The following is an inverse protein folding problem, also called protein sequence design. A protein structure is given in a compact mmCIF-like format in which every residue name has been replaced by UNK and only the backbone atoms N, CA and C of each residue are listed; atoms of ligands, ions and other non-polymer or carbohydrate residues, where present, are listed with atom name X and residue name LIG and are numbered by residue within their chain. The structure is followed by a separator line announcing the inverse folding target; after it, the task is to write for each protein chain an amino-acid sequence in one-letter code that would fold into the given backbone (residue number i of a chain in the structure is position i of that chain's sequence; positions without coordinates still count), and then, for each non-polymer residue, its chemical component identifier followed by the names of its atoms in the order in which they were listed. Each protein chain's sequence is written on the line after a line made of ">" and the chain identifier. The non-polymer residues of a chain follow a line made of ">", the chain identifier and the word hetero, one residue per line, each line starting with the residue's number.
data_IF_849187433767
#
_entry.id   IF_849187433767
#
_cell.length_a   1.000
_cell.length_b   1.000
_cell.length_c   1.000
_cell.angle_alpha   90.00
_cell.angle_beta   90.00
_cell.angle_gamma   90.00
#
_symmetry.space_group_name_H-M   'P 1'
#
loop_
_entity.id
_entity.type
_entity.pdbx_description
1 polymer ?
#
# COMPACT_ATOMS: atom_id res chain seq x y z
N UNK A 1 -16.30 -19.97 -6.55
CA UNK A 1 -16.85 -18.64 -6.69
C UNK A 1 -15.78 -17.43 -5.56
N UNK A 2 -16.15 -16.21 -6.62
CA UNK A 2 -15.04 -15.19 -6.14
C UNK A 2 -16.20 -15.18 -4.72
N UNK A 3 -15.48 -14.67 -3.72
CA UNK A 3 -16.01 -14.41 -2.34
C UNK A 3 -16.46 -12.91 -2.53
N UNK A 4 -17.55 -12.21 -1.85
CA UNK A 4 -18.02 -10.98 -2.08
C UNK A 4 -17.20 -9.80 -1.42
N UNK A 5 -17.40 -9.38 -1.87
CA UNK A 5 -16.50 -7.79 -1.83
C UNK A 5 -17.49 -6.35 -2.04
N UNK A 6 -17.45 -5.22 -1.36
CA UNK A 6 -17.50 -4.22 -1.75
C UNK A 6 -16.50 -2.85 -1.61
N UNK A 7 -16.66 -2.15 -2.83
CA UNK A 7 -16.36 -0.70 -2.99
C UNK A 7 -16.46 -0.16 -1.87
N UNK A 8 -15.85 0.74 -1.50
CA UNK A 8 -16.26 2.11 -0.10
C UNK A 8 -14.50 2.40 -0.72
N UNK A 9 -15.96 3.94 -0.26
CA UNK A 9 -14.34 5.26 -0.03
C UNK A 9 -13.72 5.05 1.39
N UNK A 10 -12.63 5.48 1.50
CA UNK A 10 -11.53 5.02 2.56
C UNK A 10 -10.99 6.46 2.55
N UNK A 11 -10.33 7.57 2.18
CA UNK A 11 -9.49 8.31 1.92
C UNK A 11 -9.82 9.60 1.27
N UNK A 12 -9.74 10.66 1.26
CA UNK A 12 -9.89 11.46 0.72
C UNK A 12 -8.69 13.01 0.78
N UNK A 13 -8.76 12.76 -0.55
CA UNK A 13 -7.39 14.26 -0.70
C UNK A 13 -8.31 15.01 -1.99
N UNK A 14 -8.34 16.00 -1.34
CA UNK A 14 -8.70 17.41 -1.73
C UNK A 14 -9.98 16.85 -2.22
N UNK A 15 -10.74 17.43 -3.40
CA UNK A 15 -11.71 16.65 -4.21
C UNK A 15 -11.91 15.08 -4.27
N UNK A 16 -11.06 14.32 -4.52
CA UNK A 16 -10.40 12.97 -5.28
C UNK A 16 -10.91 12.29 -3.66
N UNK A 17 -11.75 11.53 -3.98
CA UNK A 17 -12.38 10.25 -3.26
C UNK A 17 -11.02 8.61 -3.44
N UNK A 18 -10.33 8.57 -2.83
CA UNK A 18 -10.02 6.87 -2.78
C UNK A 18 -10.60 5.60 -2.42
N UNK A 19 -10.17 4.47 -3.15
CA UNK A 19 -11.85 3.75 -3.02
C UNK A 19 -11.12 2.41 -2.17
N UNK A 20 -11.61 1.37 -1.42
CA UNK A 20 -10.74 0.31 -0.70
C UNK A 20 -11.81 -0.71 -1.69
N UNK A 21 -10.96 -1.63 -1.97
CA UNK A 21 -12.15 -3.32 -2.31
C UNK A 21 -11.93 -3.63 -0.76
N UNK A 22 -12.95 -3.90 -0.42
CA UNK A 22 -13.23 -4.85 0.95
C UNK A 22 -13.65 -5.79 0.61
N UNK A 23 -13.02 -7.30 1.25
CA UNK A 23 -13.44 -8.54 1.20
C UNK A 23 -13.92 -9.11 2.73
N UNK A 24 -14.82 -9.47 2.84
CA UNK A 24 -14.94 -10.15 4.17
C UNK A 24 -15.38 -11.39 4.53
N UNK A 25 -14.39 -12.40 5.88
CA UNK A 25 -14.66 -13.18 5.99
C UNK A 25 -15.99 -14.12 5.14
N UNK A 26 -15.85 -15.15 5.07
CA UNK A 26 -17.45 -16.04 5.23
C UNK A 26 -18.11 -15.60 6.56
N UNK A 27 -19.59 -15.71 6.41
CA UNK A 27 -20.16 -15.09 7.67
C UNK A 27 -20.23 -16.28 8.66
N UNK A 28 -19.97 -15.65 9.97
CA UNK A 28 -19.95 -16.54 11.13
C UNK A 28 -18.30 -17.11 11.49
N UNK A 29 -17.57 -16.57 10.55
CA UNK A 29 -15.99 -16.98 10.75
C UNK A 29 -15.27 -15.83 12.11
N UNK A 30 -14.74 -16.22 12.76
CA UNK A 30 -13.62 -15.45 13.46
C UNK A 30 -13.03 -14.68 12.75
N UNK A 31 -12.98 -13.09 12.29
CA UNK A 31 -11.76 -12.91 12.10
C UNK A 31 -10.12 -12.64 12.49
N UNK A 32 -9.50 -13.43 11.56
CA UNK A 32 -8.21 -13.28 12.27
C UNK A 32 -7.25 -12.26 12.60
N UNK A 33 -7.84 -11.67 11.29
CA UNK A 33 -6.97 -9.82 11.45
C UNK A 33 -7.61 -8.83 9.71
N UNK A 34 -6.44 -8.20 9.75
CA UNK A 34 -6.72 -7.30 8.47
C UNK A 34 -5.47 -7.50 7.15
N UNK A 35 -5.93 -7.67 6.43
CA UNK A 35 -4.76 -7.81 5.09
C UNK A 35 -4.69 -6.11 4.43
N UNK A 36 -3.93 -5.28 4.21
CA UNK A 36 -4.15 -4.41 3.34
C UNK A 36 -3.08 -4.68 2.18
N UNK A 37 -3.88 -4.44 0.58
CA UNK A 37 -3.24 -5.28 -0.31
C UNK A 37 -3.11 -3.80 -1.17
N UNK A 38 -1.95 -3.97 -1.45
CA UNK A 38 -1.29 -2.80 -2.05
C UNK A 38 -0.64 -2.93 -3.85
N UNK A 39 -1.50 -2.84 -4.73
CA UNK A 39 -0.87 -3.24 -6.14
C UNK A 39 0.33 -2.52 -6.76
N UNK A 40 0.58 -3.55 -7.37
CA UNK A 40 1.67 -3.22 -8.15
C UNK A 40 1.11 -2.44 -9.73
N UNK A 41 2.10 -2.08 -10.29
CA UNK A 41 1.58 -1.26 -11.86
C UNK A 41 2.92 -0.38 -12.55
N UNK A 42 4.14 -0.45 -11.27
CA UNK A 42 5.20 0.61 -11.46
C UNK A 42 4.88 1.93 -11.20
N UNK A 43 3.93 2.00 -10.26
CA UNK A 43 3.36 3.21 -9.64
C UNK A 43 2.69 4.22 -10.48
N UNK A 44 1.98 3.60 -12.01
CA UNK A 44 1.09 4.28 -12.51
C UNK A 44 0.45 3.50 -12.87
N UNK A 45 0.10 2.17 -12.75
CA UNK A 45 -1.30 1.40 -13.47
C UNK A 45 -1.73 0.35 -12.92
N UNK A 46 -3.04 0.24 -12.38
CA UNK A 46 -3.63 -0.16 -11.79
C UNK A 46 -4.92 0.00 -10.94
N UNK A 47 -5.45 -0.42 -10.05
CA UNK A 47 -6.24 -0.14 -9.22
C UNK A 47 -6.31 -1.51 -8.06
N UNK A 48 -7.58 -1.10 -7.01
CA UNK A 48 -8.00 -1.92 -6.41
C UNK A 48 -7.90 -3.38 -6.73
N UNK A 49 -8.25 -3.55 -8.13
CA UNK A 49 -9.04 -4.97 -8.43
C UNK A 49 -8.10 -5.73 -8.88
N UNK A 50 -7.02 -5.63 -8.70
CA UNK A 50 -5.43 -6.28 -9.58
C UNK A 50 -5.21 -7.31 -8.72
N UNK A 51 -5.50 -7.36 -7.51
CA UNK A 51 -5.38 -8.46 -6.12
C UNK A 51 -6.40 -9.52 -6.31
N UNK A 52 -7.80 -9.83 -6.89
CA UNK A 52 -8.90 -9.57 -6.47
C UNK A 52 -9.07 -11.17 -6.23
N UNK A 53 -7.74 -12.31 -7.45
CA UNK A 53 -8.39 -13.21 -7.13
C UNK A 53 -7.33 -14.01 -5.72
N UNK A 54 -6.35 -13.45 -5.43
CA UNK A 54 -5.49 -13.79 -4.17
C UNK A 54 -6.24 -13.27 -2.64
N UNK A 55 -7.70 -11.80 -3.16
CA UNK A 55 -7.94 -11.54 -1.74
C UNK A 55 -9.18 -12.21 -1.49
N UNK A 56 -9.86 -12.94 -2.12
CA UNK A 56 -10.75 -13.61 -2.57
C UNK A 56 -10.64 -15.03 -1.32
N UNK A 57 -8.96 -15.27 -1.70
CA UNK A 57 -9.19 -16.66 -0.95
C UNK A 57 -8.29 -16.38 0.67
N UNK A 58 -7.60 -15.44 0.54
CA UNK A 58 -7.55 -14.78 1.71
C UNK A 58 -8.95 -14.75 2.59
N UNK A 59 -9.66 -13.74 2.09
CA UNK A 59 -11.10 -13.32 2.72
C UNK A 59 -11.54 -14.78 3.09
N UNK A 60 -11.66 -16.06 2.49
CA UNK A 60 -11.95 -17.73 2.50
C UNK A 60 -11.22 -18.15 3.49
N UNK A 61 -10.49 -17.62 3.73
CA UNK A 61 -9.01 -18.49 5.01
C UNK A 61 -9.16 -17.66 6.49
N UNK A 62 -10.06 -16.23 6.35
CA UNK A 62 -10.94 -15.94 7.61
C UNK A 62 -10.33 -14.63 7.99
N UNK A 63 -9.30 -14.12 6.75
CA UNK A 63 -8.90 -12.34 6.98
C UNK A 63 -10.14 -11.38 6.26
N UNK A 64 -9.89 -9.85 6.69
CA UNK A 64 -10.60 -9.16 5.99
C UNK A 64 -9.82 -8.63 4.79
N UNK A 65 -9.85 -8.66 4.03
CA UNK A 65 -8.95 -8.04 2.92
C UNK A 65 -9.56 -6.19 2.39
N UNK A 66 -8.36 -5.55 2.67
CA UNK A 66 -8.78 -4.33 1.80
C UNK A 66 -7.67 -4.06 0.74
N UNK A 67 -7.90 -4.08 -0.33
CA UNK A 67 -7.86 -3.68 -1.47
C UNK A 67 -7.61 -2.12 -1.91
N UNK A 68 -6.67 -1.51 -1.93
CA UNK A 68 -7.11 0.09 -1.82
C UNK A 68 -6.51 0.55 -3.50
N UNK A 69 -6.96 1.45 -4.23
CA UNK A 69 -6.18 2.81 -4.82
C UNK A 69 -5.57 3.96 -4.01
N UNK A 70 -4.51 4.22 -4.67
CA UNK A 70 -4.07 5.16 -4.38
C UNK A 70 -3.65 6.22 -5.42
N UNK A 71 -3.14 7.27 -4.74
CA UNK A 71 -2.84 8.22 -6.46
C UNK A 71 -0.80 7.80 -7.17
N UNK A 72 -1.64 7.37 -8.43
CA UNK A 72 -0.37 7.02 -9.36
C UNK A 72 -0.41 8.11 -10.22
N UNK A 73 1.42 8.10 -11.03
CA UNK A 73 1.63 8.56 -11.43
C UNK A 73 1.29 8.27 -13.24
N UNK A 74 1.54 9.52 -13.93
CA UNK A 74 1.88 10.50 -13.88
C UNK A 74 0.82 12.23 -13.25
N UNK A 75 0.31 11.99 -13.12
CA UNK A 75 -0.67 13.21 -12.28
C UNK A 75 -0.06 13.37 -10.72
N UNK A 76 0.27 11.65 -10.36
CA UNK A 76 0.83 12.55 -8.74
C UNK A 76 1.83 11.53 -8.51
N UNK A 77 2.98 12.45 -8.26
CA UNK A 77 4.26 11.53 -7.89
C UNK A 77 4.77 11.49 -6.27
N UNK A 78 5.99 11.02 -6.21
CA UNK A 78 6.54 10.57 -5.27
C UNK A 78 6.44 11.94 -4.30
N UNK A 79 6.36 11.76 -2.68
CA UNK A 79 5.60 10.66 -2.41
C UNK A 79 3.85 10.32 -2.39
N UNK A 80 3.36 11.08 -2.85
CA UNK A 80 2.22 10.79 -2.93
C UNK A 80 1.21 9.28 -2.51
N UNK A 81 1.81 8.28 -3.44
CA UNK A 81 1.02 6.88 -3.06
C UNK A 81 1.40 6.42 -1.81
N UNK A 82 2.94 7.02 -1.70
CA UNK A 82 3.32 5.83 -0.02
C UNK A 82 2.25 6.75 0.77
N UNK A 83 2.22 8.34 1.01
CA UNK A 83 0.98 8.63 2.17
C UNK A 83 0.26 7.94 1.86
N UNK A 84 -0.71 8.08 0.86
CA UNK A 84 -1.76 7.32 0.63
C UNK A 84 -1.67 5.51 1.42
N UNK A 85 -0.61 5.18 0.99
CA UNK A 85 -0.65 3.88 1.57
C UNK A 85 -0.66 3.80 3.31
N UNK A 86 0.42 4.47 3.62
CA UNK A 86 0.42 5.19 5.34
C UNK A 86 -0.80 5.32 5.81
N UNK A 87 -1.53 6.10 5.32
CA UNK A 87 -3.26 6.80 5.34
C UNK A 87 -3.69 5.53 5.72
N UNK A 88 -3.82 4.52 4.71
CA UNK A 88 -4.99 3.16 4.40
C UNK A 88 -3.90 1.84 5.02
N UNK A 89 -3.12 1.82 5.53
CA UNK A 89 -2.49 1.45 6.68
C UNK A 89 -3.20 1.80 8.02
N UNK A 90 -3.58 3.01 8.38
CA UNK A 90 -3.91 3.65 9.57
C UNK A 90 -5.43 3.11 9.40
N UNK A 91 -6.35 3.46 8.02
CA UNK A 91 -7.74 3.20 8.23
C UNK A 91 -7.93 1.60 8.19
N UNK A 92 -7.06 1.00 8.19
CA UNK A 92 -7.14 -0.87 8.43
C UNK A 92 -6.75 -1.27 9.48
N UNK A 93 -6.24 -0.79 10.09
CA UNK A 93 -5.95 -0.51 12.00
C UNK A 93 -7.26 -0.29 12.58
N UNK A 94 -7.84 0.84 12.24
CA UNK A 94 -9.14 1.12 12.80
C UNK A 94 -10.20 0.28 12.30
N UNK A 95 -10.22 -0.41 11.33
CA UNK A 95 -10.94 -1.65 10.73
C UNK A 95 -10.47 -2.91 11.91
N UNK A 96 -9.23 -3.39 11.44
CA UNK A 96 -8.82 -4.29 12.79
C UNK A 96 -9.25 -3.99 14.23
N UNK A 97 -9.19 -3.04 15.04
CA UNK A 97 -9.85 -2.92 15.85
C UNK A 97 -11.57 -3.26 16.09
N UNK A 98 -11.99 -2.51 15.45
CA UNK A 98 -13.74 -2.88 15.20
C UNK A 98 -13.97 -4.42 14.66
N UNK A 99 -12.88 -4.84 14.15
CA UNK A 99 -13.29 -6.35 13.88
C UNK A 99 -12.94 -7.41 14.95
N UNK A 100 -11.84 -6.97 15.72
CA UNK A 100 -10.69 -8.39 16.37
C UNK A 100 -10.62 -7.64 17.75
N UNK A 101 -11.03 -6.35 17.98
CA UNK A 101 -10.94 -5.65 19.35
C UNK A 101 -9.22 -5.38 19.27
N UNK A 102 -8.38 -5.49 18.48
CA UNK A 102 -6.82 -5.31 18.58
C UNK A 102 -6.42 -4.85 17.13
N UNK A 103 -6.42 -3.48 17.64
CA UNK A 103 -5.64 -2.42 16.05
C UNK A 103 -4.22 -2.89 15.33
N UNK A 104 -3.11 -4.12 16.05
CA UNK A 104 -1.90 -4.48 15.83
C UNK A 104 -2.47 -6.11 14.99
N UNK A 105 -3.38 -6.90 14.77
CA UNK A 105 -4.16 -7.43 13.93
C UNK A 105 -4.49 -7.35 12.64
N UNK A 106 -3.11 -6.63 11.88
CA UNK A 106 -3.06 -5.76 10.39
C UNK A 106 -1.50 -6.41 9.69
N UNK A 107 -1.62 -6.90 8.72
CA UNK A 107 -0.09 -6.66 7.58
C UNK A 107 -0.62 -6.00 6.62
N UNK A 108 0.87 -5.58 5.55
CA UNK A 108 0.29 -5.50 4.65
C UNK A 108 0.58 -5.90 3.77
N UNK A 109 0.29 -6.27 2.68
CA UNK A 109 1.00 -6.92 1.28
C UNK A 109 1.53 -6.32 0.19
N UNK A 110 2.39 -6.86 -0.90
CA UNK A 110 2.12 -6.14 -2.27
C UNK A 110 2.82 -6.80 -2.80
N UNK A 111 3.02 -6.49 -4.68
CA UNK A 111 3.36 -6.77 -5.60
C UNK A 111 4.41 -5.92 -6.09
N UNK A 112 5.44 -5.83 -6.80
CA UNK A 112 5.93 -5.39 -7.54
C UNK A 112 6.15 -4.07 -6.69
N UNK A 113 5.82 -2.54 -7.71
CA UNK A 113 5.89 -1.46 -7.10
C UNK A 113 4.45 -1.15 -5.48
N UNK A 114 4.07 -2.09 -5.85
CA UNK A 114 2.95 -2.08 -4.45
C UNK A 114 3.96 -2.41 -3.24
N UNK A 115 4.41 -3.72 -3.55
CA UNK A 115 5.32 -4.42 -2.36
C UNK A 115 6.45 -2.96 -1.99
N UNK A 116 7.41 -2.45 -2.85
CA UNK A 116 7.55 -1.50 -2.32
C UNK A 116 7.14 -0.29 -1.82
N UNK A 117 5.80 -0.09 -2.19
CA UNK A 117 5.01 1.27 -1.52
C UNK A 117 4.77 0.49 -0.43
N UNK A 118 4.40 -0.55 0.71
CA UNK A 118 3.66 -1.53 1.46
C UNK A 118 5.23 -1.17 2.20
N UNK A 119 6.79 -2.14 1.98
CA UNK A 119 7.71 -1.56 2.58
C UNK A 119 7.93 0.25 2.82
N UNK A 120 7.50 0.81 1.98
CA UNK A 120 8.44 2.32 2.15
C UNK A 120 7.03 2.80 3.45
N UNK A 121 5.94 2.48 3.05
CA UNK A 121 5.40 2.92 4.28
C UNK A 121 4.87 2.08 5.76
N UNK A 122 5.25 1.30 5.85
CA UNK A 122 5.82 0.38 6.52
C UNK A 122 6.92 1.03 7.60
N UNK A 123 8.26 1.03 6.78
CA UNK A 123 9.13 2.15 7.05
C UNK A 123 9.38 3.45 7.72
N UNK A 124 8.30 3.87 7.30
CA UNK A 124 8.36 5.35 7.82
C UNK A 124 6.31 5.79 7.95
N UNK A 125 6.36 5.01 8.98
CA UNK A 125 4.40 4.89 9.56
C UNK A 125 3.70 5.93 9.76
N UNK A 126 4.63 7.15 10.48
CA UNK A 126 4.20 8.77 10.23
C UNK A 126 4.58 9.93 9.33
N UNK A 127 4.80 9.65 8.03
CA UNK A 127 5.48 10.50 7.01
C UNK A 127 4.25 10.78 6.51
N UNK A 128 2.92 10.90 7.00
CA UNK A 128 1.86 11.27 6.87
C UNK A 128 1.27 12.81 7.69
N UNK A 129 1.40 13.74 6.68
CA UNK A 129 0.89 14.86 7.52
C UNK A 129 -0.73 14.88 7.96
N UNK A 130 -0.94 14.81 9.00
CA UNK A 130 -2.42 14.71 9.94
C UNK A 130 -2.98 15.60 9.33
N UNK A 131 -3.12 16.74 8.87
CA UNK A 131 -3.46 18.12 8.97
C UNK A 131 -4.49 17.90 8.09
N UNK A 132 -5.83 17.47 7.74
CA UNK A 132 -6.85 17.92 6.53
C UNK A 132 -7.05 16.57 5.99
N UNK A 133 -6.50 15.35 6.69
CA UNK A 133 -6.76 13.61 6.25
C UNK A 133 -8.02 13.65 6.71
N UNK A 134 -8.98 13.34 5.86
CA UNK A 134 -10.42 13.09 5.80
C UNK A 134 -10.35 11.24 5.47
N UNK A 135 -10.93 10.71 6.56
CA UNK A 135 -11.14 9.10 6.08
C UNK A 135 -12.71 9.00 6.32
N UNK A 136 -13.10 7.76 5.43
CA UNK A 136 -14.46 7.15 5.80
C UNK A 136 -14.77 6.28 6.60
N UNK A 137 -15.10 6.89 8.11
CA UNK A 137 -15.68 5.54 9.10
C UNK A 137 -16.32 5.82 9.66
N UNK A 138 -17.09 4.30 9.58
CA UNK A 138 -18.46 4.35 9.77
C UNK A 138 -19.42 4.70 9.40
N UNK A 139 -19.74 4.95 8.19
CA UNK A 139 -20.61 5.77 7.28
C UNK A 139 -20.18 6.98 7.33
N UNK A 140 -19.45 7.76 7.37
CA UNK A 140 -19.49 9.65 7.32
C UNK A 140 -18.00 9.56 7.43
N UNK A 141 -17.31 10.70 6.73
CA UNK A 141 -15.96 11.60 6.75
C UNK A 141 -15.90 12.02 7.79
N UNK A 142 -14.61 12.01 8.71
CA UNK A 142 -13.98 12.44 9.81
C UNK A 142 -12.59 12.54 9.62
N UNK A 143 -12.27 14.17 10.07
CA UNK A 143 -10.62 14.65 9.99
C UNK A 143 -10.14 13.51 10.79
N UNK A 144 -8.78 13.01 10.79
CA UNK A 144 -8.41 12.26 11.49
C UNK A 144 -7.33 12.78 12.12
N UNK A 145 -6.91 12.83 13.14
CA UNK A 145 -5.83 12.97 14.38
C UNK A 145 -4.68 12.26 13.91
N UNK A 146 -3.46 12.08 14.28
CA UNK A 146 -2.50 11.85 14.35
C UNK A 146 -2.35 9.94 13.48
N UNK A 147 -1.94 10.32 12.04
CA UNK A 147 -1.98 9.05 10.87
C UNK A 147 -0.61 7.83 11.84
N UNK A 148 -0.86 6.45 12.24
CA UNK A 148 -0.55 5.64 13.11
C UNK A 148 -0.53 4.76 11.45
N UNK A 149 0.30 4.73 10.75
CA UNK A 149 0.68 3.57 9.89
C UNK A 149 1.33 2.39 9.70
N UNK A 150 1.01 2.21 11.40
CA UNK A 150 2.31 1.08 11.57
C UNK A 150 1.42 -0.47 11.45
N UNK A 151 2.39 -1.78 10.52
CA UNK A 151 1.38 -2.83 10.37
C UNK A 151 2.81 -3.95 10.47
N UNK A 152 1.62 -4.59 11.56
CA UNK A 152 2.72 -6.10 12.65
C UNK A 152 3.40 -6.43 11.64
N UNK A 153 3.38 -6.89 10.03
CA UNK A 153 3.90 -7.31 9.50
C UNK A 153 3.99 -7.17 7.71
N UNK A 154 4.76 -7.14 6.46
CA UNK A 154 4.79 -6.66 4.92
C UNK A 154 5.41 -7.56 4.45
N UNK A 155 4.43 -8.58 4.17
CA UNK A 155 4.71 -9.51 2.82
C UNK A 155 4.41 -9.01 1.43
N UNK A 156 6.06 -9.64 0.73
CA UNK A 156 6.54 -8.39 -0.62
C UNK A 156 6.94 -9.82 -1.61
N UNK A 157 5.69 -9.29 -2.87
CA UNK A 157 6.75 -9.99 -4.18
C UNK A 157 6.94 -9.56 -4.94
N UNK A 158 8.29 -9.71 -5.62
CA UNK A 158 8.90 -9.10 -6.53
C UNK A 158 9.05 -7.60 -6.45
N UNK A 159 9.27 -7.14 -5.38
CA UNK A 159 9.45 -5.59 -5.39
C UNK A 159 10.76 -5.20 -5.47
N UNK A 160 10.78 -4.26 -6.48
CA UNK A 160 12.10 -3.36 -6.10
C UNK A 160 12.48 -2.61 -5.06
N UNK A 161 13.36 -3.19 -4.03
CA UNK A 161 13.92 -2.63 -3.20
C UNK A 161 14.81 -1.36 -3.19
N UNK A 162 15.41 -0.93 -4.26
CA UNK A 162 16.28 0.01 -5.20
C UNK A 162 15.54 0.68 -6.36
N UNK A 163 14.78 1.84 -6.14
CA UNK A 163 13.84 2.02 -7.52
C UNK A 163 14.73 2.76 -8.72
N UNK A 164 16.29 3.11 -8.42
CA UNK A 164 17.68 3.83 -8.64
C UNK A 164 18.06 3.67 -9.67
N UNK A 165 18.39 1.37 -8.84
CA UNK A 165 18.95 0.69 -9.58
C UNK A 165 18.33 -0.16 -10.85
N UNK A 166 16.60 -0.26 -10.28
CA UNK A 166 15.65 -0.98 -10.83
C UNK A 166 15.52 0.40 -12.31
N UNK A 167 15.30 0.98 -12.42
CA UNK A 167 15.55 2.36 -13.48
C UNK A 167 16.73 2.19 -14.02
N UNK A 168 17.97 2.27 -14.12
CA UNK A 168 18.79 1.77 -14.49
C UNK A 168 19.30 0.52 -15.28
N UNK A 169 18.69 -0.33 -14.21
CA UNK A 169 18.34 -1.74 -15.32
C UNK A 169 17.46 -1.72 -16.52
N UNK A 170 16.58 -1.50 -16.22
CA UNK A 170 15.57 -0.82 -17.40
C UNK A 170 15.66 -0.01 -18.17
N UNK A 171 16.46 0.64 -18.03
CA UNK A 171 17.15 1.08 -19.37
C UNK A 171 17.97 0.24 -19.99
N UNK A 172 18.79 -0.97 -19.92
CA UNK A 172 19.51 -1.87 -20.26
C UNK A 172 18.69 -2.51 -21.20
N UNK A 173 17.70 -2.81 -20.97
CA UNK A 173 16.32 -3.49 -21.31
C UNK A 173 16.01 -2.95 -22.84
N UNK A 174 16.23 -3.42 -23.86
CA UNK A 174 15.83 -3.26 -25.06
C UNK A 174 14.40 -4.26 -25.26
N UNK A 175 13.42 -3.67 -24.99
CA UNK A 175 12.18 -4.28 -24.86
C UNK A 175 10.98 -3.36 -24.56
N UNK A 176 10.19 -3.80 -24.98
CA UNK A 176 8.91 -2.42 -24.54
C UNK A 176 8.37 -2.98 -23.21
N UNK A 177 8.74 -3.54 -22.20
CA UNK A 177 8.49 -4.00 -21.12
C UNK A 177 9.46 -2.78 -20.67
N UNK A 178 10.91 -3.17 -21.03
CA UNK A 178 11.68 -1.83 -20.37
C UNK A 178 11.64 -0.68 -20.48
N UNK A 179 11.23 -0.03 -21.77
CA UNK A 179 10.69 1.09 -22.29
C UNK A 179 9.74 1.70 -21.46
N UNK A 180 8.87 0.68 -21.20
CA UNK A 180 7.39 1.23 -20.01
C UNK A 180 7.88 1.48 -18.64
N UNK A 181 8.72 0.47 -18.46
CA UNK A 181 9.33 0.73 -16.79
C UNK A 181 10.12 2.12 -16.49
N UNK A 182 10.80 1.99 -17.88
CA UNK A 182 11.48 3.65 -17.07
C UNK A 182 10.42 4.70 -17.50
N UNK A 183 9.79 4.56 -18.27
CA UNK A 183 8.88 6.12 -18.36
C UNK A 183 7.87 5.95 -17.24
N UNK A 184 7.22 4.72 -16.83
CA UNK A 184 6.58 4.71 -15.73
C UNK A 184 7.24 5.10 -14.20
N UNK A 185 8.60 4.61 -14.59
CA UNK A 185 9.64 4.95 -12.78
C UNK A 185 9.59 7.35 -13.20
N UNK A 186 9.68 7.36 -14.55
CA UNK A 186 10.28 9.00 -14.30
C UNK A 186 9.28 9.62 -14.30
N UNK A 187 7.72 9.39 -14.69
CA UNK A 187 6.58 9.35 -14.74
C UNK A 187 6.21 9.56 -12.61
N UNK A 188 6.41 8.66 -12.15
CA UNK A 188 6.07 9.17 -10.87
C UNK A 188 7.09 9.60 -9.53
N UNK A 189 8.02 9.38 -10.25
CA UNK A 189 9.62 9.74 -9.35
C UNK A 189 9.90 11.14 -9.97
N UNK A 190 10.00 11.41 -11.38
CA UNK A 190 10.43 12.88 -11.68
C UNK A 190 11.74 13.02 -11.46
N UNK A 191 12.51 13.01 -10.74
CA UNK A 191 13.89 12.77 -10.18
C UNK A 191 14.73 11.42 -10.06
N UNK A 192 16.29 11.73 -9.91
CA UNK A 192 16.87 10.76 -9.34
C UNK A 192 17.06 10.74 -8.00
N UNK A 193 17.24 11.39 -7.19
CA UNK A 193 16.73 11.95 -6.24
C UNK A 193 15.61 11.83 -5.81
N UNK A 194 14.88 11.28 -5.85
CA UNK A 194 13.36 10.82 -5.81
C UNK A 194 13.60 9.33 -5.64
N UNK A 195 14.02 8.92 -6.37
CA UNK A 195 14.04 7.50 -6.57
C UNK A 195 15.09 7.11 -5.62
N UNK A 196 16.31 7.45 -5.08
CA UNK A 196 17.48 7.56 -3.76
C UNK A 196 16.73 7.62 -2.50
N UNK A 197 15.44 8.73 -2.52
CA UNK A 197 15.12 8.65 -1.18
C UNK A 197 14.13 8.08 -0.94
N UNK A 198 13.61 7.58 -1.88
CA UNK A 198 12.82 6.01 -1.66
C UNK A 198 13.25 5.07 -1.54
N UNK A 199 14.58 5.23 -1.59
CA UNK A 199 15.26 3.25 -1.63
C UNK A 199 15.12 2.54 0.00
N UNK A 200 14.73 1.63 -0.17
CA UNK A 200 14.35 0.91 0.91
C UNK A 200 15.75 0.35 1.45
N UNK A 201 16.69 -0.20 1.13
CA UNK A 201 17.99 -0.44 1.82
C UNK A 201 18.56 0.78 2.27
N UNK A 202 18.85 1.92 1.80
CA UNK A 202 19.05 2.88 2.12
C UNK A 202 18.28 3.58 3.33
N UNK A 203 17.57 3.01 3.31
CA UNK A 203 16.37 3.65 4.70
C UNK A 203 17.03 3.12 5.60
N UNK A 204 17.17 1.50 5.77
CA UNK A 204 17.07 0.42 6.53
C UNK A 204 18.45 0.62 7.54
N UNK A 205 19.02 1.32 6.69
CA UNK A 205 20.80 1.42 6.84
C UNK A 205 21.27 2.67 7.71
N UNK A 206 20.33 4.00 7.04
CA UNK A 206 20.76 5.33 7.56
C UNK A 206 19.52 5.34 8.68
N UNK A 207 18.45 5.16 8.96
CA UNK A 207 17.46 5.19 9.86
C UNK A 207 17.24 4.53 10.73
N UNK A 208 18.15 4.28 11.77
CA UNK A 208 18.19 3.54 12.85
C UNK A 208 17.24 3.77 14.08
N UNK A 209 16.39 4.48 14.49
CA UNK A 209 15.31 4.46 15.47
C UNK A 209 13.99 3.85 14.41
N UNK A 210 13.95 3.49 13.67
CA UNK A 210 12.84 3.17 12.83
C UNK A 210 12.75 1.25 13.28
N UNK A 211 11.57 0.87 13.75
CA UNK A 211 11.07 -0.20 14.26
C UNK A 211 10.48 -1.19 13.06
N UNK A 212 11.22 -2.22 12.81
CA UNK A 212 11.13 -2.83 11.59
C UNK A 212 9.95 -3.69 11.80
N UNK A 213 8.85 -3.88 11.04
CA UNK A 213 8.11 -4.70 10.99
C UNK A 213 8.83 -6.39 10.48
N UNK A 214 7.67 -7.20 10.83
CA UNK A 214 8.16 -8.78 10.68
C UNK A 214 7.85 -8.43 8.88
N UNK A 215 9.09 -9.02 8.12
CA UNK A 215 9.06 -9.28 6.88
C UNK A 215 9.08 -10.40 5.96
N UNK A 216 8.11 -10.80 5.26
CA UNK A 216 8.56 -11.61 4.20
C UNK A 216 8.85 -11.66 3.25
N UNK A 217 9.88 -11.93 1.81
CA UNK A 217 9.73 -11.78 0.78
C UNK A 217 9.64 -12.89 -0.15
N UNK A 218 8.94 -12.74 -1.21
CA UNK A 218 9.07 -13.86 -2.31
C UNK A 218 9.08 -13.12 -3.50
N UNK A 219 10.20 -14.18 -4.79
CA UNK A 219 10.55 -13.86 -5.46
C UNK A 219 10.03 -15.33 -6.55
#
# INVERSE_FOLDING_TARGET
>A
MIGDHTDIPYLRRGKKELLARVWNPPTKTVVRGVVLDVHGGAWCDHDRRAGSHYDAALAAAGFSVVAIDFRCGPEHQHPDASTDVSAAAHWARLRALQLTGNSDRIISIGSSSGGHLALLAALRPQSVDSQGTEMYVDGKWEEQGPIDGRVTGVGVFWAPVDPFARYVYAQSLDTALGKRLVANTEAYFGKEQAMTDACLSRIVTEETETQLPEVWFAQ
#
